data_IF_143065677079
#
_entry.id   IF_143065677079
#
_cell.length_a   1.000
_cell.length_b   1.000
_cell.length_c   1.000
_cell.angle_alpha   90.00
_cell.angle_beta   90.00
_cell.angle_gamma   90.00
#
_symmetry.space_group_name_H-M   'P 1'
#
loop_
_entity.id
_entity.type
_entity.pdbx_description
1 polymer ?
#
# COMPACT_ATOMS: atom_id res chain seq x y z
N UNK A 1 -11.01 -22.65 -24.64
CA UNK A 1 -10.27 -21.52 -25.47
C UNK A 1 -9.66 -20.66 -24.54
N UNK A 2 -8.39 -20.82 -24.45
CA UNK A 2 -7.73 -19.42 -23.23
C UNK A 2 -7.52 -18.42 -23.96
N UNK A 3 -8.21 -17.36 -23.75
CA UNK A 3 -7.95 -15.97 -24.04
C UNK A 3 -6.86 -15.04 -23.43
N UNK A 4 -5.47 -15.33 -24.18
CA UNK A 4 -4.60 -14.58 -23.43
C UNK A 4 -5.19 -12.77 -24.00
N UNK A 5 -5.07 -11.95 -22.66
CA UNK A 5 -5.06 -10.57 -22.83
C UNK A 5 -3.93 -10.18 -22.35
N UNK A 6 -2.77 -9.83 -23.41
CA UNK A 6 -1.74 -9.08 -23.10
C UNK A 6 -1.93 -7.81 -22.78
N UNK A 7 -1.47 -6.77 -22.14
CA UNK A 7 -1.25 -5.33 -21.79
C UNK A 7 -1.05 -4.64 -20.07
N UNK A 8 0.37 -3.85 -20.28
CA UNK A 8 1.16 -3.31 -21.20
C UNK A 8 2.22 -2.75 -20.41
N UNK A 9 3.39 -2.98 -20.69
CA UNK A 9 4.60 -2.16 -19.99
C UNK A 9 4.65 -0.51 -20.04
N UNK A 10 4.03 -0.60 -19.00
CA UNK A 10 4.40 1.34 -18.71
C UNK A 10 4.80 2.14 -17.00
N UNK A 11 6.19 1.97 -17.45
CA UNK A 11 6.48 3.23 -15.67
C UNK A 11 5.62 4.40 -15.97
N UNK A 12 5.10 4.61 -14.95
CA UNK A 12 4.70 6.00 -15.13
C UNK A 12 4.63 6.35 -13.73
N UNK A 13 5.46 7.33 -13.66
CA UNK A 13 5.56 7.64 -12.16
C UNK A 13 4.53 9.76 -12.35
N UNK A 14 3.71 8.49 -11.45
CA UNK A 14 3.04 10.05 -11.10
C UNK A 14 3.65 10.27 -9.44
N UNK A 15 3.86 11.57 -9.84
CA UNK A 15 4.29 12.28 -8.58
C UNK A 15 2.60 12.81 -7.89
N UNK A 16 2.35 12.29 -7.07
CA UNK A 16 0.89 12.82 -6.61
C UNK A 16 1.56 13.35 -5.50
N UNK A 17 0.40 14.76 -5.85
CA UNK A 17 0.56 15.87 -4.97
C UNK A 17 0.35 15.13 -3.16
N UNK A 18 0.97 15.16 -2.34
CA UNK A 18 0.38 14.15 -1.09
C UNK A 18 0.01 15.45 -0.25
N UNK A 19 -1.26 15.47 0.11
CA UNK A 19 -2.06 15.89 1.31
C UNK A 19 -1.66 15.00 2.21
N UNK A 20 -0.95 15.87 3.88
CA UNK A 20 -1.37 14.81 4.43
C UNK A 20 -1.82 14.97 5.82
N UNK A 21 -2.89 14.13 5.71
CA UNK A 21 -3.89 14.05 6.44
C UNK A 21 -3.26 13.47 8.00
N UNK A 22 -4.07 13.59 9.20
CA UNK A 22 -3.82 13.09 10.37
C UNK A 22 -4.05 11.69 10.42
N UNK A 23 -3.28 10.91 11.33
CA UNK A 23 -3.05 9.32 11.29
C UNK A 23 -4.51 8.72 11.90
N UNK A 24 -5.46 9.66 12.23
CA UNK A 24 -6.86 9.00 12.88
C UNK A 24 -7.63 9.44 11.46
N UNK A 25 -7.36 10.06 10.67
CA UNK A 25 -8.02 10.16 9.01
C UNK A 25 -7.96 9.70 8.44
N UNK A 26 -8.60 8.99 6.97
CA UNK A 26 -8.34 7.86 6.11
C UNK A 26 -7.99 9.29 4.86
N UNK A 27 -7.52 8.73 4.00
CA UNK A 27 -6.28 9.29 3.02
C UNK A 27 -6.79 8.27 2.20
N UNK A 28 -6.59 8.64 0.69
CA UNK A 28 -6.99 7.99 -0.15
C UNK A 28 -5.61 7.55 -0.84
N UNK A 29 -5.44 6.36 -1.46
CA UNK A 29 -4.36 5.87 -1.79
C UNK A 29 -4.63 5.08 -3.49
N UNK A 30 -3.25 5.71 -4.29
CA UNK A 30 -3.23 4.55 -5.79
C UNK A 30 -1.86 4.55 -6.09
N UNK A 31 -1.65 3.35 -6.12
CA UNK A 31 -0.39 3.25 -6.70
C UNK A 31 -0.09 1.77 -7.78
N UNK A 32 1.01 1.62 -8.30
CA UNK A 32 1.27 0.47 -8.75
C UNK A 32 2.40 -0.64 -7.98
N UNK A 33 2.05 -1.68 -8.52
CA UNK A 33 3.18 -2.62 -7.46
C UNK A 33 3.57 -3.49 -9.15
N UNK A 34 4.84 -3.86 -9.10
CA UNK A 34 5.56 -4.27 -9.92
C UNK A 34 5.40 -5.37 -10.04
N UNK A 35 5.65 -6.10 -11.31
CA UNK A 35 5.45 -7.53 -11.60
C UNK A 35 6.98 -8.20 -10.47
N UNK A 36 6.39 -9.63 -10.44
CA UNK A 36 7.60 -10.58 -9.94
C UNK A 36 8.32 -10.16 -8.71
N UNK A 37 7.58 -10.26 -7.46
CA UNK A 37 8.10 -9.42 -6.28
C UNK A 37 7.99 -8.09 -6.06
N UNK A 38 7.66 -7.34 -7.21
CA UNK A 38 7.94 -5.75 -7.67
C UNK A 38 7.50 -5.19 -6.65
N UNK A 39 7.78 -4.32 -6.14
CA UNK A 39 7.48 -3.14 -5.16
C UNK A 39 6.64 -1.85 -5.93
N UNK A 40 5.07 -1.77 -5.01
CA UNK A 40 4.47 -0.20 -5.18
C UNK A 40 4.70 0.39 -3.89
N UNK A 41 4.79 1.83 -3.67
CA UNK A 41 4.56 2.87 -2.57
C UNK A 41 3.41 3.88 -2.90
N UNK A 42 2.52 4.14 -1.04
CA UNK A 42 2.26 5.26 -1.70
C UNK A 42 3.24 6.20 -1.28
N UNK A 43 2.58 7.99 -1.64
CA UNK A 43 3.32 8.87 -0.91
C UNK A 43 3.21 9.14 0.64
N UNK A 44 4.28 9.28 1.20
CA UNK A 44 3.86 9.79 2.87
C UNK A 44 2.63 10.81 2.87
N UNK A 45 1.70 10.58 3.36
CA UNK A 45 0.61 10.65 3.10
C UNK A 45 -0.28 10.69 4.44
N UNK A 46 0.12 10.32 5.37
CA UNK A 46 -0.16 10.01 7.04
C UNK A 46 0.27 10.67 7.82
N UNK A 47 0.43 11.30 9.15
CA UNK A 47 1.30 11.61 10.19
C UNK A 47 1.26 10.50 11.54
N UNK A 48 1.67 10.01 11.60
CA UNK A 48 1.48 8.96 13.10
C UNK A 48 1.05 9.98 14.08
N UNK A 49 -0.18 9.66 14.95
CA UNK A 49 -0.55 10.38 15.92
C UNK A 49 -0.26 9.37 17.32
N UNK A 50 -0.12 7.95 17.17
CA UNK A 50 0.31 7.39 18.23
C UNK A 50 1.16 6.30 18.01
N UNK A 51 2.28 6.65 18.68
CA UNK A 51 3.78 5.64 18.72
C UNK A 51 3.33 4.05 18.22
N UNK A 52 4.11 3.61 17.64
CA UNK A 52 4.03 1.41 17.79
C UNK A 52 2.08 1.46 16.96
N UNK A 53 1.48 2.28 17.47
CA UNK A 53 -0.32 1.71 16.92
C UNK A 53 -0.43 1.44 15.90
N UNK A 54 -1.34 0.38 15.46
CA UNK A 54 -1.82 0.24 13.63
C UNK A 54 -2.49 0.69 13.18
N UNK A 55 -2.02 0.63 11.42
CA UNK A 55 -3.40 1.29 11.18
C UNK A 55 -4.35 0.63 10.55
N UNK A 56 -4.98 0.97 9.64
CA UNK A 56 -6.21 0.21 9.08
C UNK A 56 -6.43 0.92 7.47
N UNK A 57 -6.39 -0.36 6.64
CA UNK A 57 -6.36 -0.22 5.42
C UNK A 57 -8.09 -0.60 4.62
N UNK A 58 -8.56 0.03 3.78
CA UNK A 58 -10.06 -0.25 3.00
C UNK A 58 -9.33 -0.32 1.39
N UNK A 59 -9.28 -1.40 0.92
CA UNK A 59 -8.78 -1.65 -0.28
C UNK A 59 -10.25 -1.55 -1.20
N UNK A 60 -10.38 -1.11 -2.18
CA UNK A 60 -11.28 -0.91 -3.18
C UNK A 60 -10.79 -1.77 -4.32
N UNK A 61 -9.08 -1.52 -4.45
CA UNK A 61 -9.45 -2.27 -6.12
C UNK A 61 -7.68 -3.05 -5.66
N UNK A 62 -7.42 -4.00 -6.25
CA UNK A 62 -6.50 -4.57 -6.63
C UNK A 62 -5.90 -5.33 -8.21
N UNK A 63 -6.01 -4.66 -9.09
CA UNK A 63 -6.21 -5.39 -9.88
C UNK A 63 -7.39 -6.73 -10.83
N UNK A 64 -8.42 -6.57 -9.70
CA UNK A 64 -9.61 -7.80 -9.81
C UNK A 64 -9.03 -8.68 -9.21
N UNK A 65 -8.83 -9.62 -9.89
CA UNK A 65 -8.52 -11.03 -8.98
C UNK A 65 -6.74 -10.82 -8.31
N UNK A 66 -6.01 -10.37 -8.18
CA UNK A 66 -4.77 -10.35 -7.98
C UNK A 66 -4.47 -10.04 -6.43
N UNK A 67 -4.11 -10.67 -5.46
CA UNK A 67 -3.69 -10.24 -4.11
C UNK A 67 -2.73 -9.46 -4.01
N UNK A 68 -1.99 -8.70 -3.12
CA UNK A 68 -0.51 -8.14 -3.14
C UNK A 68 -0.37 -8.16 -0.99
N UNK A 69 0.55 -8.05 -0.90
CA UNK A 69 1.12 -7.87 0.28
C UNK A 69 1.25 -6.64 0.86
N UNK A 70 0.58 -5.68 2.01
CA UNK A 70 1.05 -4.60 2.12
C UNK A 70 1.28 -4.61 3.75
N UNK A 71 2.49 -3.27 3.69
CA UNK A 71 3.08 -2.96 5.86
C UNK A 71 2.86 -1.04 5.53
N UNK A 72 2.90 -1.09 6.77
CA UNK A 72 3.17 0.44 6.83
C UNK A 72 4.74 0.45 6.48
N UNK A 73 4.69 1.86 6.55
CA UNK A 73 6.82 2.13 6.51
C UNK A 73 6.75 3.50 6.83
N UNK A 74 7.65 3.85 7.51
CA UNK A 74 7.82 5.33 8.17
C UNK A 74 9.14 6.02 6.96
N UNK A 75 9.20 7.33 7.22
CA UNK A 75 10.35 7.66 6.03
C UNK A 75 11.61 7.44 6.35
N UNK A 76 12.27 6.66 7.22
CA UNK A 76 13.07 6.53 7.68
C UNK A 76 13.27 4.66 7.37
N UNK A 77 12.19 4.28 6.87
CA UNK A 77 12.19 2.93 6.25
C UNK A 77 12.19 1.69 7.40
N UNK A 78 11.80 2.17 8.45
CA UNK A 78 11.11 1.07 9.32
C UNK A 78 9.54 0.71 9.45
N UNK A 79 9.59 -0.74 9.37
CA UNK A 79 8.00 -1.44 8.63
C UNK A 79 7.84 -2.00 9.70
N UNK A 80 6.12 -2.00 9.71
CA UNK A 80 5.35 -2.98 10.45
C UNK A 80 4.89 -4.62 9.90
N UNK A 81 4.50 -5.23 10.04
CA UNK A 81 4.73 -6.57 9.74
C UNK A 81 4.07 -6.70 7.93
N UNK A 82 4.10 -7.28 7.38
CA UNK A 82 3.48 -7.62 6.11
C UNK A 82 2.34 -8.42 6.28
N UNK A 83 0.83 -8.11 5.84
CA UNK A 83 0.07 -8.32 6.18
C UNK A 83 -0.87 -8.93 4.60
N UNK A 84 -0.41 -10.55 4.67
CA UNK A 84 -0.58 -11.03 3.25
C UNK A 84 -1.97 -11.28 2.39
N UNK A 85 -1.46 -11.22 1.01
CA UNK A 85 -2.87 -11.50 0.57
C UNK A 85 -4.23 -10.45 0.56
N UNK A 86 -4.07 -8.63 0.16
CA UNK A 86 -4.99 -8.03 0.34
C UNK A 86 -5.56 -8.12 -1.00
N UNK A 87 -7.09 -8.21 -1.30
CA UNK A 87 -7.59 -8.39 -2.22
C UNK A 87 -8.76 -7.29 -2.77
N UNK A 88 -9.53 -7.35 -3.63
CA UNK A 88 -10.63 -6.09 -4.03
C UNK A 88 -10.98 -6.18 -2.84
N UNK A 89 -12.06 -4.84 -2.09
CA UNK A 89 -12.99 -4.64 -1.11
C UNK A 89 -12.63 -5.93 0.05
N UNK A 90 -11.14 -5.28 0.24
CA UNK A 90 -11.08 -6.10 1.41
C UNK A 90 -10.54 -4.95 2.34
N UNK A 91 -10.86 -5.16 4.05
CA UNK A 91 -10.50 -4.27 4.72
C UNK A 91 -10.32 -4.33 6.12
N UNK A 92 -8.73 -4.11 6.43
CA UNK A 92 -8.13 -4.68 7.38
C UNK A 92 -7.38 -3.85 8.33
N UNK A 93 -6.70 -4.39 9.42
CA UNK A 93 -5.27 -3.97 10.41
C UNK A 93 -4.26 -4.33 9.53
N UNK A 94 -3.55 -3.08 9.64
CA UNK A 94 -2.05 -3.39 8.92
C UNK A 94 -1.22 -3.20 10.27
N UNK A 95 0.16 -3.53 10.42
CA UNK A 95 0.80 -3.73 11.68
C UNK A 95 1.45 -2.82 12.04
N UNK A 96 1.72 -1.93 12.94
CA UNK A 96 2.73 -1.41 13.15
C UNK A 96 3.73 -1.57 13.42
N UNK A 97 5.01 -0.85 13.68
CA UNK A 97 6.35 -1.05 14.38
C UNK A 97 6.45 -0.15 15.78
N UNK A 98 7.48 -0.77 16.70
CA UNK A 98 7.37 0.08 17.96
C UNK A 98 8.82 1.48 17.40
N UNK A 99 9.01 1.27 16.34
CA UNK A 99 9.92 2.48 16.03
C UNK A 99 8.92 3.90 15.35
N UNK A 100 7.45 3.19 14.85
CA UNK A 100 6.88 4.22 14.37
C UNK A 100 6.53 4.97 15.43
N UNK A 101 7.01 6.08 15.57
CA UNK A 101 6.96 7.16 16.43
C UNK A 101 6.18 8.20 16.08
N UNK A 102 5.16 8.81 16.81
CA UNK A 102 4.12 9.82 16.99
C UNK A 102 4.74 11.27 16.42
N UNK A 103 4.72 11.70 15.12
CA UNK A 103 5.10 12.61 14.36
C UNK A 103 5.66 12.51 13.18
N UNK A 104 5.83 10.54 12.57
CA UNK A 104 6.85 10.04 11.82
C UNK A 104 5.60 10.06 10.59
N UNK A 105 6.16 10.44 9.56
CA UNK A 105 5.53 10.63 8.16
C UNK A 105 5.35 9.45 7.48
N UNK A 106 4.34 9.06 7.65
CA UNK A 106 4.03 7.13 6.91
C UNK A 106 3.48 6.98 5.66
N UNK A 107 3.73 5.70 5.00
CA UNK A 107 3.38 5.28 3.61
C UNK A 107 2.83 3.90 3.95
N UNK A 108 2.41 3.32 2.61
CA UNK A 108 1.84 2.29 2.21
C UNK A 108 3.24 1.49 1.48
N UNK A 109 3.68 0.50 1.87
CA UNK A 109 4.36 -0.09 0.81
C UNK A 109 3.66 -1.92 0.32
N UNK A 110 3.72 -2.11 -0.75
CA UNK A 110 2.97 -3.04 -1.36
C UNK A 110 4.18 -3.92 -2.16
N UNK A 111 3.48 -5.04 -2.13
CA UNK A 111 4.38 -6.37 -2.70
C UNK A 111 3.73 -7.42 -3.44
N UNK A 112 3.97 -7.25 -5.07
CA UNK A 112 3.14 -8.60 -5.15
C UNK A 112 4.26 -9.91 -5.10
N UNK A 113 3.57 -10.94 -5.30
CA UNK A 113 4.13 -12.41 -5.35
C UNK A 113 5.09 -12.38 -6.36
N UNK A 114 6.17 -13.33 -6.11
CA UNK A 114 6.96 -13.82 -7.47
C UNK A 114 6.84 -14.25 -8.88
N UNK A 115 5.20 -14.86 -8.26
CA UNK A 115 4.82 -15.70 -9.71
C UNK A 115 3.64 -14.62 -10.45
N UNK A 116 3.23 -13.65 -9.77
CA UNK A 116 3.01 -12.56 -10.38
C UNK A 116 3.29 -11.14 -11.29
N UNK A 117 2.95 -12.09 -12.52
CA UNK A 117 3.81 -11.65 -14.18
C UNK A 117 3.60 -10.14 -14.65
N UNK A 118 2.89 -9.70 -13.62
CA UNK A 118 2.39 -8.36 -14.77
C UNK A 118 2.45 -7.44 -13.22
N UNK A 119 2.08 -5.88 -13.62
CA UNK A 119 2.12 -4.58 -12.76
C UNK A 119 0.54 -4.89 -12.36
N UNK A 120 0.17 -4.74 -10.88
CA UNK A 120 -0.94 -4.95 -10.47
C UNK A 120 -1.54 -3.29 -9.73
N UNK A 121 -1.97 -2.50 -10.51
CA UNK A 121 -2.78 -1.03 -9.71
C UNK A 121 -3.55 -1.39 -8.22
N UNK A 122 -3.26 -0.62 -7.73
CA UNK A 122 -3.93 -1.06 -6.05
C UNK A 122 -4.32 0.29 -5.91
N UNK A 123 -5.79 0.92 -5.38
CA UNK A 123 -6.32 1.91 -4.59
C UNK A 123 -6.89 1.64 -4.01
N UNK A 124 -7.10 2.61 -2.83
CA UNK A 124 -8.77 2.41 -1.73
C UNK A 124 -7.85 4.01 -0.90
N UNK A 125 -8.54 3.56 0.84
CA UNK A 125 -8.45 4.54 1.73
C UNK A 125 -7.30 3.82 2.65
N UNK A 126 -6.38 4.30 3.65
CA UNK A 126 -5.86 3.86 4.35
C UNK A 126 -5.64 5.26 5.82
N UNK A 127 -5.36 4.91 6.92
CA UNK A 127 -5.21 5.70 8.22
C UNK A 127 -3.83 5.06 8.69
N UNK A 128 -3.09 5.44 9.60
CA UNK A 128 -1.82 5.14 10.36
C UNK A 128 -2.36 4.85 11.40
N UNK A 129 -3.27 5.36 12.52
CA UNK A 129 -4.11 4.59 13.87
C UNK A 129 -5.34 4.84 13.21
#
# INVERSE_FOLDING_TARGET
MKKKIAAIAGVMTIAAAVSVSAGTTYSNYSTTVGAFNGSGYTGYSQTKTSSGANGYIKSSTVGGNYVVDVRMQDAQGNSGDWVRNLGDNDDRAIDGHINHIKGDDMRLHFSNDFDTSVSVQVSGQWKSN
#
